data_IF_635058752937
#
_entry.id   IF_635058752937
#
_cell.length_a   1.000
_cell.length_b   1.000
_cell.length_c   1.000
_cell.angle_alpha   90.00
_cell.angle_beta   90.00
_cell.angle_gamma   90.00
#
_symmetry.space_group_name_H-M   'P 1'
#
loop_
_entity.id
_entity.type
_entity.pdbx_description
1 polymer ?
#
# COMPACT_ATOMS: atom_id res chain seq x y z
N UNK A 1 7.48 -3.62 4.21
CA UNK A 1 7.72 -4.87 5.15
C UNK A 1 8.02 -4.20 6.18
N UNK A 2 9.35 -3.79 6.53
CA UNK A 2 10.29 -3.14 7.70
C UNK A 2 9.50 -2.83 9.14
N UNK A 3 8.68 -1.78 8.22
CA UNK A 3 8.03 -1.46 10.02
C UNK A 3 6.92 -2.06 10.51
N UNK A 4 6.65 -3.32 9.72
CA UNK A 4 5.08 -4.17 10.26
C UNK A 4 5.97 -5.04 11.42
N UNK A 5 6.91 -5.34 11.69
CA UNK A 5 7.45 -5.83 12.93
C UNK A 5 7.12 -4.67 14.41
N UNK A 6 7.17 -3.58 14.46
CA UNK A 6 7.31 -2.63 14.86
C UNK A 6 5.88 -2.65 15.19
N UNK A 7 4.93 -2.12 13.94
CA UNK A 7 3.73 -1.95 13.96
C UNK A 7 3.29 -2.65 14.61
N UNK A 8 2.98 -3.80 14.98
CA UNK A 8 2.65 -5.16 15.44
C UNK A 8 2.64 -5.49 17.17
N UNK A 9 4.19 -4.78 17.33
CA UNK A 9 4.97 -4.62 18.96
C UNK A 9 3.90 -3.37 19.80
N UNK A 10 3.29 -2.67 18.88
CA UNK A 10 3.24 -1.34 19.33
C UNK A 10 1.63 -1.33 19.43
N UNK A 11 0.92 -1.63 18.27
CA UNK A 11 0.01 -1.51 17.98
C UNK A 11 -1.01 -3.02 18.05
N UNK A 12 -1.84 -3.80 19.01
CA UNK A 12 -2.85 -4.70 19.04
C UNK A 12 -3.70 -4.47 17.90
N UNK A 13 -4.12 -5.64 17.04
CA UNK A 13 -4.78 -5.70 16.33
C UNK A 13 -6.03 -5.28 16.45
N UNK A 14 -7.03 -5.51 17.26
CA UNK A 14 -8.32 -5.10 18.60
C UNK A 14 -8.25 -3.85 18.56
N UNK A 15 -7.21 -2.60 18.85
CA UNK A 15 -7.43 -1.51 19.15
C UNK A 15 -7.45 -0.95 17.77
N UNK A 16 -6.62 -1.31 16.71
CA UNK A 16 -6.43 -0.68 15.04
C UNK A 16 -7.74 -0.88 14.50
N UNK A 17 -8.76 -2.31 14.67
CA UNK A 17 -9.80 -2.54 14.33
C UNK A 17 -10.92 -1.30 14.41
N UNK A 18 -10.85 -1.09 15.62
CA UNK A 18 -12.36 -0.13 16.23
C UNK A 18 -12.26 1.25 15.50
N UNK A 19 -10.98 1.53 14.97
CA UNK A 19 -10.41 2.61 14.36
C UNK A 19 -11.29 2.80 12.62
N UNK A 20 -11.45 1.27 11.97
CA UNK A 20 -11.57 0.81 10.62
C UNK A 20 -12.96 0.58 10.56
N UNK A 21 -13.37 1.64 9.90
CA UNK A 21 -15.20 1.38 9.31
C UNK A 21 -15.13 0.71 7.87
N UNK A 22 -14.38 0.73 7.10
CA UNK A 22 -13.77 -0.04 6.02
C UNK A 22 -13.95 -1.54 6.22
N UNK A 23 -13.56 -2.39 7.24
CA UNK A 23 -14.13 -3.48 7.62
C UNK A 23 -14.92 -3.95 7.72
N UNK A 24 -15.90 -5.11 7.50
CA UNK A 24 -16.63 -5.86 8.24
C UNK A 24 -16.97 -6.38 9.41
N UNK A 25 -18.19 -7.08 9.88
CA UNK A 25 -18.07 -7.22 10.99
C UNK A 25 -17.87 -9.04 10.81
N UNK A 26 -17.73 -9.52 9.09
CA UNK A 26 -16.92 -10.83 8.96
C UNK A 26 -15.31 -10.73 9.46
N UNK A 27 -14.64 -9.46 8.26
CA UNK A 27 -13.63 -9.60 8.37
C UNK A 27 -12.97 -9.41 9.91
N UNK A 28 -13.78 -8.37 10.70
CA UNK A 28 -13.02 -8.02 12.09
C UNK A 28 -13.08 -9.37 13.20
N UNK A 29 -14.17 -10.23 12.63
CA UNK A 29 -14.16 -11.44 13.69
C UNK A 29 -13.20 -12.61 12.74
N UNK A 30 -13.09 -13.13 11.61
CA UNK A 30 -12.00 -13.76 11.10
C UNK A 30 -10.35 -13.56 11.46
N UNK A 31 -10.22 -11.61 11.73
CA UNK A 31 -8.94 -11.52 12.05
C UNK A 31 -8.46 -11.64 13.41
N UNK A 32 -9.81 -11.32 14.51
CA UNK A 32 -10.39 -11.89 15.63
C UNK A 32 -9.55 -13.28 16.00
N UNK A 33 -10.05 -13.75 15.45
CA UNK A 33 -9.86 -15.71 15.04
C UNK A 33 -8.49 -16.21 14.76
N UNK A 34 -8.12 -15.05 14.26
CA UNK A 34 -6.89 -15.51 13.49
C UNK A 34 -5.55 -14.76 14.67
N UNK A 35 -5.73 -14.33 14.80
CA UNK A 35 -5.38 -12.99 16.36
C UNK A 35 -5.08 -13.97 17.51
N UNK A 36 -5.86 -14.48 18.10
CA UNK A 36 -6.31 -15.73 19.23
C UNK A 36 -5.67 -17.05 18.69
N UNK A 37 -5.84 -17.33 17.32
CA UNK A 37 -5.24 -18.51 17.09
C UNK A 37 -3.46 -18.89 16.34
N UNK A 38 -3.13 -17.60 16.02
CA UNK A 38 -1.84 -17.41 15.19
C UNK A 38 -1.06 -16.60 15.54
N UNK A 39 -1.45 -15.72 16.30
CA UNK A 39 -0.73 -14.73 17.54
C UNK A 39 -0.86 -12.97 16.58
N UNK A 40 -0.29 -11.77 17.69
CA UNK A 40 -1.03 -10.62 16.68
C UNK A 40 -0.09 -10.51 15.24
N UNK A 41 1.00 -11.16 14.94
CA UNK A 41 1.69 -10.65 13.76
C UNK A 41 0.64 -11.43 12.64
N UNK A 42 0.10 -12.83 12.62
CA UNK A 42 -0.69 -13.09 11.75
C UNK A 42 -1.99 -12.65 11.45
N UNK A 43 -2.64 -12.09 12.66
CA UNK A 43 -3.86 -11.21 12.81
C UNK A 43 -3.71 -9.97 12.09
N UNK A 44 -2.18 -8.90 11.73
CA UNK A 44 -1.83 -7.51 11.46
C UNK A 44 -1.96 -7.83 10.24
N UNK A 45 -1.23 -9.16 9.40
CA UNK A 45 -0.96 -9.47 8.52
C UNK A 45 -2.39 -9.55 7.58
N UNK A 46 -3.04 -10.58 8.21
CA UNK A 46 -4.69 -10.57 7.17
C UNK A 46 -5.41 -9.27 7.41
N UNK A 47 -5.25 -8.35 8.68
CA UNK A 47 -6.15 -6.99 8.72
C UNK A 47 -5.56 -6.12 7.69
N UNK A 48 -4.06 -6.48 7.06
CA UNK A 48 -3.44 -5.20 5.79
C UNK A 48 -3.91 -6.23 4.65
N UNK A 49 -4.06 -7.04 4.44
CA UNK A 49 -4.92 -7.99 3.70
C UNK A 49 -6.06 -7.55 3.17
N UNK A 50 -6.85 -7.84 3.95
CA UNK A 50 -8.12 -6.90 4.11
C UNK A 50 -8.27 -5.88 3.56
N UNK A 51 -7.78 -4.69 3.97
CA UNK A 51 -7.90 -2.99 3.66
C UNK A 51 -7.07 -3.23 2.49
N UNK A 52 -6.28 -3.85 2.16
CA UNK A 52 -5.81 -3.74 0.92
C UNK A 52 -6.30 -3.57 -0.71
N UNK A 53 -7.82 -4.45 -0.19
CA UNK A 53 -8.76 -4.80 -1.23
C UNK A 53 -9.85 -4.00 -1.11
N UNK A 54 -10.02 -2.79 -0.36
CA UNK A 54 -10.98 -1.36 0.19
C UNK A 54 -10.28 -0.61 -0.89
N UNK A 55 -11.39 0.76 -1.10
CA UNK A 55 -10.68 1.54 -1.76
C UNK A 55 -11.06 2.05 -0.54
N UNK A 56 -9.82 3.42 -0.57
CA UNK A 56 -9.28 4.47 0.41
C UNK A 56 -9.03 3.70 1.73
N UNK A 57 -8.14 2.84 1.96
CA UNK A 57 -7.54 2.11 2.73
C UNK A 57 -6.30 2.60 3.47
N UNK A 58 -5.90 2.88 2.77
CA UNK A 58 -4.24 3.77 4.02
C UNK A 58 -4.45 4.86 3.87
N UNK A 59 -5.47 6.12 3.63
CA UNK A 59 -5.54 7.09 4.59
C UNK A 59 -6.44 6.35 6.29
N UNK A 60 -7.31 5.53 5.64
CA UNK A 60 -7.85 5.06 7.49
C UNK A 60 -6.69 4.11 7.96
N UNK A 61 -5.92 3.83 7.73
CA UNK A 61 -5.27 2.89 8.23
C UNK A 61 -4.23 4.29 8.81
N UNK A 62 -3.70 5.05 8.09
CA UNK A 62 -2.93 6.14 9.14
C UNK A 62 -3.68 6.85 9.88
N UNK A 63 -4.35 7.17 10.13
CA UNK A 63 -5.72 7.63 11.00
C UNK A 63 -5.83 6.74 12.13
N UNK A 64 -5.83 5.78 11.96
CA UNK A 64 -5.80 4.37 12.89
C UNK A 64 -4.67 4.12 14.13
N UNK A 65 -3.87 4.61 12.91
CA UNK A 65 -2.38 4.70 13.76
C UNK A 65 -2.35 5.75 14.57
N UNK A 66 -2.97 7.16 13.98
CA UNK A 66 -2.00 8.20 14.75
C UNK A 66 -3.49 8.17 16.03
N UNK A 67 -4.69 7.59 15.81
CA UNK A 67 -6.04 6.85 17.19
C UNK A 67 -5.15 6.38 18.02
N UNK A 68 -4.04 4.90 17.93
CA UNK A 68 -3.21 4.51 19.01
C UNK A 68 -2.45 5.18 19.10
N UNK A 69 -2.27 6.38 19.03
CA UNK A 69 -1.02 7.40 19.25
C UNK A 69 0.34 6.93 18.76
N UNK A 70 0.50 6.44 17.74
CA UNK A 70 1.39 5.94 17.03
C UNK A 70 1.52 7.11 15.93
N UNK A 71 1.83 8.08 16.16
CA UNK A 71 1.75 9.58 15.47
C UNK A 71 3.61 9.62 14.90
N UNK A 72 4.31 8.62 15.13
CA UNK A 72 5.59 8.83 14.45
C UNK A 72 5.70 7.70 13.54
N UNK A 73 4.85 6.58 13.34
CA UNK A 73 4.49 5.37 12.29
C UNK A 73 4.03 5.57 11.33
N UNK A 74 2.25 6.68 11.94
CA UNK A 74 1.52 6.76 10.72
C UNK A 74 2.46 7.94 9.70
N UNK A 75 3.31 9.15 10.28
CA UNK A 75 3.84 9.94 9.26
C UNK A 75 4.92 9.40 8.70
N UNK A 76 5.65 8.73 8.76
CA UNK A 76 6.48 7.27 7.81
C UNK A 76 5.76 7.40 7.00
N UNK A 77 4.32 6.74 7.15
CA UNK A 77 3.34 5.61 6.49
C UNK A 77 3.15 6.78 5.39
N UNK A 78 2.61 7.84 6.28
CA UNK A 78 2.18 8.97 4.95
C UNK A 78 3.11 9.32 3.96
N UNK A 79 4.40 9.42 4.80
CA UNK A 79 5.01 9.73 3.84
C UNK A 79 5.47 9.40 2.40
N UNK A 80 5.78 7.71 3.17
CA UNK A 80 6.05 6.74 1.37
C UNK A 80 4.69 6.65 0.71
N UNK A 81 3.62 6.59 1.51
CA UNK A 81 2.57 6.89 0.48
C UNK A 81 2.26 7.88 -0.27
N UNK A 82 2.69 9.05 0.59
CA UNK A 82 2.81 10.46 -0.86
C UNK A 82 3.99 10.30 -1.31
N UNK A 83 5.18 9.78 -1.48
CA UNK A 83 6.07 9.32 -2.01
C UNK A 83 5.83 8.87 -3.21
N UNK A 84 5.07 7.28 -2.82
CA UNK A 84 4.31 6.44 -3.86
C UNK A 84 3.60 6.96 -5.11
N UNK A 85 2.28 7.87 -4.23
CA UNK A 85 1.43 8.34 -5.21
C UNK A 85 2.04 9.76 -6.19
N UNK A 86 2.99 10.74 -5.68
CA UNK A 86 3.75 11.57 -6.40
C UNK A 86 4.71 11.08 -7.45
N UNK A 87 5.17 9.68 -7.35
CA UNK A 87 6.11 9.50 -8.41
C UNK A 87 4.63 8.47 -9.22
N UNK A 88 3.45 7.94 -9.05
CA UNK A 88 2.20 7.79 -9.74
C UNK A 88 1.95 9.13 -10.49
N UNK A 89 1.74 10.51 -10.11
CA UNK A 89 1.15 11.36 -10.68
C UNK A 89 2.21 12.69 -11.17
N UNK A 90 3.69 12.34 -11.25
CA UNK A 90 4.52 12.61 -12.41
C UNK A 90 4.97 12.24 -13.07
N UNK A 91 3.81 12.14 -14.38
CA UNK A 91 3.92 12.33 -15.90
C UNK A 91 5.29 11.53 -16.24
N UNK A 92 4.76 10.51 -17.12
CA UNK A 92 5.57 9.66 -18.05
C UNK A 92 6.47 10.30 -18.50
N UNK A 93 6.87 11.68 -18.78
CA UNK A 93 8.10 12.29 -19.75
C UNK A 93 9.41 12.16 -19.18
N UNK A 94 9.68 10.85 -19.78
CA UNK A 94 11.21 10.69 -20.33
C UNK A 94 11.74 9.25 -20.10
N UNK A 95 10.96 8.48 -20.79
CA UNK A 95 11.15 7.47 -21.60
C UNK A 95 11.65 8.15 -22.77
N UNK A 96 12.68 8.58 -23.00
CA UNK A 96 13.24 8.99 -24.47
C UNK A 96 12.85 8.15 -25.54
N UNK A 97 11.93 8.21 -26.42
CA UNK A 97 11.94 6.78 -26.86
C UNK A 97 13.15 7.77 -28.46
N UNK A 98 13.88 6.80 -28.32
CA UNK A 98 15.08 7.20 -29.66
C UNK A 98 14.20 6.80 -30.42
N UNK A 99 13.24 7.28 -31.00
CA UNK A 99 13.18 7.27 -32.61
C UNK A 99 14.25 7.28 -33.31
N UNK A 100 14.69 6.39 -33.76
CA UNK A 100 15.98 6.46 -35.00
C UNK A 100 15.31 6.34 -35.87
N UNK A 101 14.97 7.47 -36.69
CA UNK A 101 14.57 7.98 -38.24
C UNK A 101 15.83 7.57 -39.07
N UNK A 102 15.46 7.30 -40.15
CA UNK A 102 16.42 7.49 -41.10
C UNK A 102 17.53 6.52 -41.78
N UNK A 103 17.11 5.53 -42.47
CA UNK A 103 17.69 5.47 -43.38
C UNK A 103 17.08 4.85 -44.75
N UNK A 104 16.93 5.18 -46.04
CA UNK A 104 15.89 5.29 -46.92
C UNK A 104 16.37 4.19 -48.31
N UNK A 105 14.91 3.51 -48.70
CA UNK A 105 15.44 2.37 -49.87
C UNK A 105 16.25 2.90 -51.00
N UNK A 106 16.61 1.50 -50.94
CA UNK A 106 17.60 1.68 -52.37
C UNK A 106 16.47 1.61 -53.57
N UNK A 107 16.06 2.56 -54.07
CA UNK A 107 15.93 2.17 -55.35
C UNK A 107 17.05 1.87 -56.71
N UNK A 108 16.68 0.55 -57.08
CA UNK A 108 17.44 0.19 -57.74
C UNK A 108 16.54 -0.60 -58.78
N UNK A 109 15.71 -0.99 -59.90
CA UNK A 109 16.45 -0.80 -60.87
C UNK A 109 16.33 -1.55 -62.02
N UNK A 110 15.60 -2.41 -62.52
CA UNK A 110 15.38 -3.08 -64.23
C UNK A 110 16.62 -3.30 -64.74
N UNK A 111 16.62 -4.42 -64.79
CA UNK A 111 17.03 -5.05 -66.29
C UNK A 111 17.33 -6.69 -65.82
#
# INVERSE_FOLDING_TARGET
RRNMAIIVSKVKPREIMMHLPCLTAHDRDVIEAKTESSGHYNGMMLLLDCLKRRENWPEQFIDSLEACEQRSIAAEIRAEYNALMDVNNSNPSSRSVVTAHVHPAPSAGHL
#
